data_IF_403958675111
#
_entry.id   IF_403958675111
#
_cell.length_a   1.000
_cell.length_b   1.000
_cell.length_c   1.000
_cell.angle_alpha   90.00
_cell.angle_beta   90.00
_cell.angle_gamma   90.00
#
_symmetry.space_group_name_H-M   'P 1'
#
loop_
_entity.id
_entity.type
_entity.pdbx_description
1 polymer ?
#
# COMPACT_ATOMS: atom_id res chain seq x y z
N UNK A 1 8.93 0.76 -17.59
CA UNK A 1 8.29 2.08 -16.76
C UNK A 1 6.99 1.68 -16.67
N UNK A 2 6.03 1.57 -17.44
CA UNK A 2 4.79 1.48 -17.47
C UNK A 2 4.01 0.43 -16.42
N UNK A 3 4.99 -1.22 -16.67
CA UNK A 3 4.74 -2.11 -15.45
C UNK A 3 5.19 -1.15 -13.95
N UNK A 4 6.22 -0.47 -14.02
CA UNK A 4 6.48 0.07 -12.63
C UNK A 4 5.14 0.81 -12.07
N UNK A 5 4.87 1.84 -12.93
CA UNK A 5 3.68 2.76 -12.92
C UNK A 5 2.35 1.89 -12.28
N UNK A 6 2.03 0.70 -12.71
CA UNK A 6 1.28 0.00 -12.78
C UNK A 6 1.12 -0.85 -11.25
N UNK A 7 2.33 -1.11 -10.93
CA UNK A 7 3.13 -1.98 -9.82
C UNK A 7 2.48 -1.14 -8.46
N UNK A 8 3.51 0.30 -8.78
CA UNK A 8 2.88 1.69 -7.54
C UNK A 8 1.34 2.13 -7.51
N UNK A 9 0.67 1.91 -8.68
CA UNK A 9 -0.52 2.33 -8.56
C UNK A 9 -1.43 0.98 -7.71
N UNK A 10 -0.88 -0.27 -8.31
CA UNK A 10 -1.67 -1.10 -7.29
C UNK A 10 -1.14 -1.07 -5.85
N UNK A 11 0.11 -1.02 -5.82
CA UNK A 11 0.29 -0.87 -3.91
C UNK A 11 -0.16 0.13 -3.38
N UNK A 12 0.20 1.10 -3.62
CA UNK A 12 -0.63 2.46 -3.32
C UNK A 12 -1.99 3.15 -3.32
N UNK A 13 -2.56 2.31 -4.12
CA UNK A 13 -3.92 2.67 -4.51
C UNK A 13 -4.71 1.29 -3.68
N UNK A 14 -4.14 0.67 -3.51
CA UNK A 14 -4.68 -0.66 -2.68
C UNK A 14 -4.86 -0.68 -0.63
N UNK A 15 -3.44 0.37 -0.72
CA UNK A 15 -3.75 0.77 0.65
C UNK A 15 -4.15 2.02 1.07
N UNK A 16 -4.51 2.72 0.12
CA UNK A 16 -5.50 3.96 0.52
C UNK A 16 -6.82 3.73 0.55
N UNK A 17 -7.35 2.56 -0.27
CA UNK A 17 -8.20 1.95 -0.10
C UNK A 17 -8.63 1.49 1.33
N UNK A 18 -7.95 0.53 1.95
CA UNK A 18 -8.12 -0.35 2.89
C UNK A 18 -8.11 1.21 3.81
N UNK A 19 -6.97 1.95 4.19
CA UNK A 19 -7.24 3.07 5.25
C UNK A 19 -8.18 3.97 5.09
N UNK A 20 -8.81 4.38 3.77
CA UNK A 20 -9.97 4.81 3.99
C UNK A 20 -11.35 4.01 4.54
N UNK A 21 -11.29 2.95 4.37
CA UNK A 21 -12.50 1.50 4.85
C UNK A 21 -12.30 1.46 6.50
N UNK A 22 -10.58 1.55 6.32
CA UNK A 22 -10.64 1.27 8.19
C UNK A 22 -11.26 2.41 9.01
N UNK A 23 -10.60 3.99 8.38
CA UNK A 23 -11.20 5.13 9.22
C UNK A 23 -12.34 5.24 8.98
N UNK A 24 -13.24 4.69 8.05
CA UNK A 24 -14.67 4.89 8.29
C UNK A 24 -15.04 3.75 9.39
N UNK A 25 -14.48 3.15 10.07
CA UNK A 25 -15.46 2.19 11.16
C UNK A 25 -15.60 3.25 12.34
N UNK A 26 -16.99 2.73 12.92
CA UNK A 26 -17.54 3.21 13.65
C UNK A 26 -17.02 3.26 15.18
N UNK A 27 -16.00 2.32 15.30
CA UNK A 27 -15.35 1.09 16.38
C UNK A 27 -14.97 0.15 16.05
N UNK A 28 -13.64 0.13 16.51
CA UNK A 28 -12.76 -1.25 16.21
C UNK A 28 -13.03 -2.51 17.35
N UNK A 29 -13.30 -1.98 18.64
CA UNK A 29 -14.39 -2.60 20.00
C UNK A 29 -15.40 -3.44 19.31
N UNK A 30 -16.18 -2.86 18.80
CA UNK A 30 -17.60 -3.08 18.32
C UNK A 30 -17.02 -4.97 16.93
N UNK A 31 -15.97 -4.70 16.27
CA UNK A 31 -15.46 -5.53 15.29
C UNK A 31 -14.87 -6.78 15.94
N UNK A 32 -14.15 -6.62 17.72
CA UNK A 32 -13.90 -7.47 18.05
C UNK A 32 -14.44 -8.45 19.06
N UNK A 33 -15.36 -7.86 19.78
CA UNK A 33 -17.05 -8.01 19.99
C UNK A 33 -17.67 -9.02 19.12
N UNK A 34 -18.09 -8.97 18.06
CA UNK A 34 -18.32 -9.59 17.00
C UNK A 34 -17.44 -10.85 16.25
N UNK A 35 -16.30 -10.55 16.34
CA UNK A 35 -15.79 -11.55 16.30
C UNK A 35 -15.53 -12.62 17.31
N UNK A 36 -15.99 -12.70 18.49
CA UNK A 36 -15.54 -13.70 19.63
C UNK A 36 -16.93 -14.72 19.58
N UNK A 37 -17.91 -14.39 19.02
CA UNK A 37 -18.95 -15.48 18.39
C UNK A 37 -18.85 -16.27 17.80
N UNK A 38 -18.36 -17.49 18.13
CA UNK A 38 -17.71 -18.80 17.89
C UNK A 38 -18.18 -19.30 16.38
N UNK A 39 -19.23 -19.38 15.97
CA UNK A 39 -20.04 -19.15 14.21
C UNK A 39 -19.10 -18.45 13.18
N UNK A 40 -18.39 -17.13 13.74
CA UNK A 40 -17.63 -16.20 12.96
C UNK A 40 -15.95 -16.79 12.54
N UNK A 41 -15.43 -17.14 13.87
CA UNK A 41 -14.19 -17.84 14.28
C UNK A 41 -13.49 -18.77 12.91
N UNK A 42 -14.61 -19.59 12.18
CA UNK A 42 -14.74 -20.60 11.34
C UNK A 42 -14.01 -19.78 10.01
N UNK A 43 -14.11 -18.46 9.54
CA UNK A 43 -14.16 -17.88 8.18
C UNK A 43 -13.25 -16.74 8.83
N UNK A 44 -11.82 -17.22 9.75
CA UNK A 44 -10.78 -16.32 9.69
C UNK A 44 -9.87 -16.40 8.07
N UNK A 45 -9.87 -15.38 7.66
CA UNK A 45 -9.07 -14.95 6.68
C UNK A 45 -7.76 -16.24 6.00
N UNK A 46 -8.44 -17.43 5.44
CA UNK A 46 -7.62 -18.43 5.36
C UNK A 46 -6.18 -17.72 4.90
N UNK A 47 -4.91 -18.44 5.79
CA UNK A 47 -4.07 -17.52 5.69
C UNK A 47 -2.82 -18.08 4.22
N UNK A 48 -3.62 -19.51 4.04
CA UNK A 48 -2.66 -20.36 2.99
C UNK A 48 -3.26 -20.18 1.63
N UNK A 49 -4.66 -19.28 1.56
CA UNK A 49 -5.71 -19.66 0.60
C UNK A 49 -4.75 -18.64 -0.69
N UNK A 50 -3.63 -17.71 -0.34
CA UNK A 50 -2.70 -17.19 -0.86
C UNK A 50 -3.35 -16.07 -2.16
N UNK A 51 -4.87 -15.36 -2.57
CA UNK A 51 -5.63 -15.35 -3.32
C UNK A 51 -6.16 -14.18 -3.00
N UNK A 52 -6.12 -13.31 -2.07
CA UNK A 52 -6.78 -12.00 -1.75
C UNK A 52 -5.45 -10.83 -2.11
N UNK A 53 -5.81 -10.17 -3.00
CA UNK A 53 -4.91 -8.95 -4.03
C UNK A 53 -4.48 -8.18 -2.62
N UNK A 54 -5.20 -8.00 -1.64
CA UNK A 54 -5.12 -6.70 -0.35
C UNK A 54 -4.53 -7.55 0.65
N UNK A 55 -4.03 -8.69 0.63
CA UNK A 55 -3.07 -9.61 1.28
C UNK A 55 -1.68 -9.55 1.06
N UNK A 56 -1.77 -9.29 -0.24
CA UNK A 56 -0.07 -9.41 -0.91
C UNK A 56 -0.02 -7.78 -0.62
N UNK A 57 -0.71 -6.63 -0.99
CA UNK A 57 -0.15 -5.92 -0.67
C UNK A 57 0.42 -5.37 0.90
N UNK A 58 -0.68 -5.94 1.98
CA UNK A 58 -0.36 -6.16 3.15
C UNK A 58 1.14 -7.04 3.71
N UNK A 59 1.28 -7.56 2.75
CA UNK A 59 2.56 -8.45 3.19
C UNK A 59 3.90 -7.96 2.76
N UNK A 60 3.26 -7.12 1.35
CA UNK A 60 4.47 -6.17 0.66
C UNK A 60 5.02 -5.06 1.78
N UNK A 61 3.77 -4.71 2.21
CA UNK A 61 3.94 -3.78 3.76
C UNK A 61 4.48 -3.46 5.07
N UNK A 62 4.04 -5.27 5.05
CA UNK A 62 5.30 -5.54 6.55
C UNK A 62 6.34 -5.52 6.31
N UNK A 63 7.55 -6.21 4.62
CA UNK A 63 8.22 -5.77 4.70
C UNK A 63 8.68 -4.30 4.56
N UNK A 64 8.42 -3.04 5.28
CA UNK A 64 8.03 -2.06 5.05
C UNK A 64 9.51 -1.61 4.21
N UNK A 65 10.51 -0.66 3.80
CA UNK A 65 11.40 -0.51 3.08
C UNK A 65 11.85 -1.18 1.85
N UNK A 66 12.14 -2.59 1.86
CA UNK A 66 12.52 -3.13 0.77
C UNK A 66 11.78 -3.35 -0.74
N UNK A 67 10.56 -3.57 -0.65
CA UNK A 67 10.40 -3.88 -1.67
C UNK A 67 9.64 -2.47 -2.42
N UNK A 68 9.22 -1.21 -1.36
CA UNK A 68 9.25 -0.11 -1.95
C UNK A 68 10.50 0.60 -3.01
N UNK A 69 11.36 0.14 -2.52
CA UNK A 69 12.81 0.55 -2.83
C UNK A 69 13.43 -0.30 -3.97
N UNK A 70 12.82 -1.43 -4.24
CA UNK A 70 12.58 -1.85 -5.24
C UNK A 70 11.93 -1.22 -6.04
N UNK A 71 10.70 -1.20 -6.20
CA UNK A 71 10.22 -0.38 -7.20
C UNK A 71 10.50 1.08 -7.64
N UNK A 72 11.17 2.24 -6.45
CA UNK A 72 11.69 3.03 -6.98
C UNK A 72 13.25 2.83 -7.63
N UNK A 73 13.62 2.26 -7.43
CA UNK A 73 15.32 1.13 -8.23
C UNK A 73 14.75 0.77 -9.70
N UNK A 74 13.49 0.33 -9.75
CA UNK A 74 13.02 -0.50 -11.02
C UNK A 74 12.46 0.67 -12.05
N UNK A 75 11.83 1.80 -11.72
CA UNK A 75 11.48 2.60 -12.19
C UNK A 75 12.42 4.23 -12.48
N UNK A 76 14.12 4.22 -11.89
CA UNK A 76 14.89 4.91 -12.14
C UNK A 76 15.80 4.24 -13.42
N UNK A 77 15.93 2.84 -12.93
CA UNK A 77 16.87 2.59 -13.95
C UNK A 77 16.03 2.00 -15.17
N UNK A 78 14.63 1.61 -15.60
CA UNK A 78 13.81 2.15 -16.68
C UNK A 78 13.63 3.60 -17.34
N UNK A 79 13.34 4.53 -16.16
CA UNK A 79 13.40 6.05 -16.95
C UNK A 79 14.42 6.23 -17.60
N UNK A 80 16.20 5.90 -16.90
CA UNK A 80 17.23 6.33 -17.38
C UNK A 80 17.21 5.60 -18.61
N UNK A 81 16.62 4.33 -19.26
CA UNK A 81 16.94 3.31 -20.15
C UNK A 81 15.83 4.11 -21.29
N UNK A 82 14.71 4.38 -20.79
CA UNK A 82 14.19 5.67 -21.76
C UNK A 82 14.85 6.98 -22.47
N UNK A 83 15.46 7.52 -21.61
CA UNK A 83 16.08 9.06 -21.53
C UNK A 83 17.66 8.29 -22.83
N UNK A 84 18.04 7.28 -22.66
CA UNK A 84 19.17 6.61 -23.55
C UNK A 84 18.83 6.91 -24.94
N UNK A 85 17.44 5.68 -24.75
CA UNK A 85 16.83 5.22 -26.13
C UNK A 85 16.87 6.30 -27.00
N UNK A 86 16.25 7.33 -26.41
CA UNK A 86 15.88 8.30 -27.05
C UNK A 86 17.15 9.23 -28.16
N UNK A 87 16.77 8.63 -29.40
CA UNK A 87 17.56 9.00 -30.32
C UNK A 87 17.26 10.54 -30.77
N UNK A 88 17.16 11.49 -29.64
CA UNK A 88 17.02 13.07 -30.13
C UNK A 88 17.68 13.36 -31.04
N UNK A 89 17.21 14.53 -31.73
CA UNK A 89 17.68 15.55 -32.74
C UNK A 89 18.64 16.81 -31.88
N UNK A 90 18.05 17.02 -30.06
CA UNK A 90 18.04 17.97 -29.53
C UNK A 90 18.91 17.39 -28.12
N UNK A 91 19.99 17.59 -27.21
CA UNK A 91 20.05 17.09 -26.14
C UNK A 91 18.89 18.13 -25.23
N UNK A 92 18.75 19.25 -25.68
CA UNK A 92 16.96 19.69 -24.80
C UNK A 92 16.44 18.89 -24.88
N UNK A 93 15.61 18.37 -25.62
CA UNK A 93 14.47 17.39 -25.38
C UNK A 93 15.17 16.27 -24.70
N UNK A 94 16.30 15.88 -24.60
CA UNK A 94 17.00 14.55 -23.97
C UNK A 94 16.79 15.24 -22.58
N UNK A 95 17.12 16.20 -22.08
CA UNK A 95 17.28 16.62 -20.91
C UNK A 95 15.92 17.21 -20.52
N UNK A 96 14.91 17.55 -21.01
CA UNK A 96 13.67 17.50 -20.69
C UNK A 96 13.04 16.38 -20.09
N UNK A 97 13.15 15.16 -20.91
CA UNK A 97 12.42 14.41 -20.60
C UNK A 97 12.73 13.70 -19.49
N UNK A 98 14.04 13.76 -19.07
CA UNK A 98 14.86 13.41 -18.12
C UNK A 98 14.58 14.00 -16.54
N UNK A 99 14.06 15.43 -16.66
CA UNK A 99 13.47 16.57 -15.54
C UNK A 99 12.07 16.09 -15.40
N UNK A 100 11.89 15.66 -16.75
CA UNK A 100 10.35 15.33 -15.97
C UNK A 100 9.75 13.97 -15.70
N UNK A 101 10.29 12.42 -16.08
CA UNK A 101 10.31 11.61 -15.21
C UNK A 101 11.33 11.34 -13.82
N UNK A 102 12.21 12.40 -13.83
CA UNK A 102 13.01 12.37 -12.25
C UNK A 102 11.93 13.42 -11.34
N UNK A 103 11.13 14.20 -11.91
CA UNK A 103 10.03 14.97 -11.29
C UNK A 103 8.93 13.81 -10.60
N UNK A 104 8.57 12.84 -11.55
CA UNK A 104 7.09 11.51 -11.73
C UNK A 104 8.08 11.19 -10.10
N UNK A 105 9.03 10.40 -10.96
CA UNK A 105 10.15 9.45 -9.76
C UNK A 105 10.51 10.14 -8.06
N UNK A 106 10.23 11.51 -8.32
CA UNK A 106 10.21 12.11 -6.75
C UNK A 106 8.65 11.92 -6.51
N UNK A 107 7.75 12.27 -7.46
CA UNK A 107 6.23 12.80 -6.93
C UNK A 107 5.99 11.13 -6.43
N UNK A 108 5.85 10.17 -7.12
CA UNK A 108 5.91 8.56 -6.93
C UNK A 108 6.73 7.96 -5.24
N UNK A 109 8.04 8.63 -5.32
CA UNK A 109 8.61 8.40 -3.57
C UNK A 109 7.88 9.12 -2.44
N UNK A 110 7.40 9.99 -3.15
CA UNK A 110 6.63 11.16 -1.89
C UNK A 110 5.22 10.44 -1.43
N UNK A 111 4.74 10.26 -2.62
CA UNK A 111 3.54 9.49 -2.30
C UNK A 111 3.42 8.28 -1.25
N UNK A 112 4.45 7.45 -1.74
CA UNK A 112 5.12 5.96 -0.95
C UNK A 112 5.13 6.32 0.36
N UNK A 113 6.11 7.52 0.71
CA UNK A 113 6.41 7.58 2.33
C UNK A 113 4.93 8.20 3.17
N UNK A 114 4.15 9.23 2.01
CA UNK A 114 2.86 9.46 3.06
C UNK A 114 2.24 8.93 3.16
N UNK A 115 1.81 7.51 2.32
CA UNK A 115 0.95 6.39 2.47
C UNK A 115 1.97 5.43 3.90
N UNK A 116 2.92 5.73 3.96
CA UNK A 116 3.35 4.94 5.25
C UNK A 116 3.03 6.07 6.81
N UNK A 117 3.39 7.11 6.33
CA UNK A 117 3.12 8.10 7.52
C UNK A 117 1.56 7.89 7.99
N UNK A 118 0.28 7.89 6.85
CA UNK A 118 -0.75 7.54 7.07
C UNK A 118 -1.14 6.17 8.12
N UNK A 119 -0.67 5.18 7.39
CA UNK A 119 -0.70 4.00 8.27
C UNK A 119 -0.38 3.98 9.46
N UNK A 120 1.04 4.76 9.87
CA UNK A 120 1.27 4.69 11.05
C UNK A 120 0.44 5.78 11.79
N UNK A 121 -0.25 6.72 11.49
CA UNK A 121 -0.89 7.40 11.92
C UNK A 121 -2.08 6.71 12.57
N UNK A 122 -3.14 5.63 11.54
CA UNK A 122 -3.80 5.24 11.66
C UNK A 122 -3.88 4.27 12.33
N UNK A 123 -2.74 3.45 12.84
CA UNK A 123 -1.89 2.30 13.79
C UNK A 123 -1.65 3.04 15.08
N UNK A 124 -1.92 4.67 15.18
CA UNK A 124 -2.02 5.04 16.56
C UNK A 124 -3.46 5.54 16.91
N UNK A 125 -3.97 5.91 15.79
CA UNK A 125 -5.56 6.06 16.31
C UNK A 125 -6.15 4.25 16.56
N UNK A 126 -6.15 3.54 15.89
CA UNK A 126 -6.62 2.27 16.58
C UNK A 126 -5.83 2.01 17.98
N UNK A 127 -4.83 2.56 18.20
CA UNK A 127 -4.00 1.95 19.58
C UNK A 127 -4.88 3.28 20.60
N UNK A 128 -5.06 4.38 20.34
CA UNK A 128 -5.93 5.23 21.38
C UNK A 128 -7.46 4.63 21.50
N UNK A 129 -8.10 4.11 20.68
CA UNK A 129 -9.08 3.38 20.98
C UNK A 129 -9.22 2.10 21.92
N UNK A 130 -8.49 1.17 21.48
CA UNK A 130 -7.70 0.00 22.14
C UNK A 130 -6.53 0.31 22.35
N UNK A 131 -6.21 0.43 23.88
CA UNK A 131 -4.54 0.53 24.27
C UNK A 131 -4.20 -0.98 24.08
N UNK A 132 -4.98 -2.08 24.57
CA UNK A 132 -4.70 -3.43 24.95
C UNK A 132 -4.56 -4.30 23.98
N UNK A 133 -4.78 -3.82 22.48
CA UNK A 133 -4.98 -4.74 21.50
C UNK A 133 -3.70 -4.77 20.88
N UNK A 134 -2.96 -6.08 20.10
CA UNK A 134 -2.18 -5.93 18.92
C UNK A 134 -2.56 -5.44 17.75
N UNK A 135 -2.12 -4.31 17.29
CA UNK A 135 -2.93 -3.60 16.12
C UNK A 135 -2.21 -4.25 14.53
N UNK A 136 -3.17 -4.66 13.89
CA UNK A 136 -2.79 -5.81 12.38
C UNK A 136 -3.77 -5.22 11.84
N UNK A 137 -3.43 -3.84 11.19
CA UNK A 137 -4.57 -3.31 10.19
C UNK A 137 -5.11 -4.70 9.68
N UNK A 138 -4.26 -5.14 8.73
CA UNK A 138 -4.81 -6.20 8.07
C UNK A 138 -5.74 -7.28 8.64
N UNK A 139 -5.35 -7.94 9.78
CA UNK A 139 -6.40 -8.54 10.26
C UNK A 139 -8.01 -7.45 10.94
N UNK A 140 -7.85 -6.30 11.35
CA UNK A 140 -8.99 -5.16 11.11
C UNK A 140 -9.95 -5.41 9.86
N UNK A 141 -9.14 -4.96 8.77
CA UNK A 141 -9.51 -5.30 7.38
C UNK A 141 -10.35 -6.17 7.55
N UNK A 142 -9.41 -7.26 7.55
CA UNK A 142 -10.10 -9.22 6.91
C UNK A 142 -11.36 -9.24 7.81
N UNK A 143 -11.43 -8.84 9.03
CA UNK A 143 -12.64 -8.88 10.09
C UNK A 143 -13.81 -8.23 9.85
N UNK A 144 -13.67 -6.46 9.16
CA UNK A 144 -14.61 -6.04 8.86
C UNK A 144 -15.10 -6.49 7.63
N UNK A 145 -14.27 -6.77 6.50
CA UNK A 145 -14.99 -8.03 4.98
C UNK A 145 -15.37 -8.62 5.82
N UNK A 146 -15.64 -9.59 6.83
CA UNK A 146 -16.20 -11.31 7.20
C UNK A 146 -17.38 -10.51 8.15
N UNK A 147 -17.40 -9.68 8.23
CA UNK A 147 -18.62 -9.61 9.35
C UNK A 147 -20.11 -8.37 8.43
N UNK A 148 -19.76 -7.95 7.16
CA UNK A 148 -20.46 -7.14 6.32
C UNK A 148 -21.14 -7.98 5.89
N UNK A 149 -21.49 -9.19 5.58
CA UNK A 149 -22.23 -10.41 5.26
C UNK A 149 -23.30 -11.22 5.42
#
# INVERSE_FOLDING_TARGET
>A
MEFDLELFNKIVGSLTKCFMEITLLKSITFLEKAGLDEEVSGKSCDLELGKSQTLNVFRVYDLKDEEMDKIMSSYLQHSKEVVDKIHAQSEELKGQMGLCLSALGFCIGGLIRETGEIEDGIKELVQWENPSSHINLYEIYCKMHTLQK
#
